data_IF_326553568172
#
_entry.id   IF_326553568172
#
_cell.length_a   1.000
_cell.length_b   1.000
_cell.length_c   1.000
_cell.angle_alpha   90.00
_cell.angle_beta   90.00
_cell.angle_gamma   90.00
#
_symmetry.space_group_name_H-M   'P 1'
#
loop_
_entity.id
_entity.type
_entity.pdbx_description
1 polymer ?
#
# COMPACT_ATOMS: atom_id res chain seq x y z
N UNK A 1 -7.88 -13.11 -20.48
CA UNK A 1 -8.43 -12.64 -19.45
C UNK A 1 -9.74 -13.57 -18.98
N UNK A 2 -9.26 -14.24 -18.25
CA UNK A 2 -10.89 -14.97 -17.52
C UNK A 2 -11.78 -14.51 -17.59
N UNK A 3 -12.68 -14.27 -17.56
CA UNK A 3 -14.49 -14.17 -17.05
C UNK A 3 -14.50 -13.02 -15.58
N UNK A 4 -13.79 -13.88 -14.42
CA UNK A 4 -13.35 -13.62 -13.31
C UNK A 4 -12.79 -12.75 -13.25
N UNK A 5 -11.68 -12.71 -13.82
CA UNK A 5 -10.50 -11.94 -13.29
C UNK A 5 -10.94 -10.44 -13.99
N UNK A 6 -11.61 -10.28 -15.23
CA UNK A 6 -12.04 -9.03 -15.99
C UNK A 6 -13.16 -8.46 -14.88
N UNK A 7 -14.07 -9.23 -14.20
CA UNK A 7 -15.04 -9.09 -13.37
C UNK A 7 -13.98 -7.70 -12.12
N UNK A 8 -12.97 -8.85 -11.44
CA UNK A 8 -12.27 -8.47 -10.61
C UNK A 8 -11.56 -6.98 -10.44
N UNK A 9 -10.79 -6.85 -11.47
CA UNK A 9 -10.19 -5.74 -12.16
C UNK A 9 -10.93 -4.67 -12.47
N UNK A 10 -12.73 -5.03 -13.20
CA UNK A 10 -13.56 -3.95 -12.52
C UNK A 10 -14.14 -3.67 -12.17
N UNK A 11 -14.52 -4.39 -10.52
CA UNK A 11 -14.65 -3.85 -9.61
C UNK A 11 -13.45 -3.03 -8.82
N UNK A 12 -12.55 -3.85 -8.88
CA UNK A 12 -11.36 -2.88 -8.23
C UNK A 12 -11.06 -1.44 -8.55
N UNK A 13 -11.24 -1.20 -10.26
CA UNK A 13 -11.14 -0.13 -10.72
C UNK A 13 -12.06 0.71 -10.71
N UNK A 14 -13.65 0.21 -9.92
CA UNK A 14 -14.63 1.33 -9.95
C UNK A 14 -14.62 1.55 -8.56
N UNK A 15 -14.02 1.48 -7.41
CA UNK A 15 -13.86 1.36 -6.27
C UNK A 15 -12.46 1.85 -5.85
N UNK A 16 -11.50 2.11 -6.90
CA UNK A 16 -9.99 2.47 -7.16
C UNK A 16 -9.65 2.24 -5.64
N UNK A 17 -9.65 0.55 -5.62
CA UNK A 17 -9.26 -0.03 -4.67
C UNK A 17 -7.69 0.41 -4.40
N UNK A 18 -6.56 -0.14 -6.25
CA UNK A 18 -5.25 0.12 -5.87
C UNK A 18 -4.86 1.56 -6.10
N UNK A 19 -5.74 2.64 -6.16
CA UNK A 19 -5.32 4.44 -6.19
C UNK A 19 -3.92 4.48 -5.58
N UNK A 20 -3.89 5.89 -6.35
CA UNK A 20 -2.60 6.47 -5.33
C UNK A 20 -2.84 7.17 -4.20
N UNK A 21 -2.18 6.53 -3.00
CA UNK A 21 -2.77 7.23 -1.00
C UNK A 21 -4.31 6.44 -0.63
N UNK A 22 -4.29 5.26 -1.68
CA UNK A 22 -5.10 3.90 -0.30
C UNK A 22 -3.62 3.36 0.90
N UNK A 23 -4.75 3.38 1.91
CA UNK A 23 -3.88 2.62 3.07
C UNK A 23 -4.26 1.19 3.10
N UNK A 24 -3.19 0.40 3.26
CA UNK A 24 -3.04 -1.07 3.28
C UNK A 24 -2.87 -1.71 4.35
N UNK A 25 -3.03 -3.17 4.73
CA UNK A 25 -2.47 -3.92 5.61
C UNK A 25 -1.19 -5.19 5.27
N UNK A 26 -0.81 -5.48 4.65
CA UNK A 26 0.10 -6.52 4.16
C UNK A 26 0.54 -7.72 4.86
N UNK A 27 -0.08 -8.99 4.97
CA UNK A 27 0.88 -10.32 5.80
C UNK A 27 2.24 -10.29 5.43
N UNK A 28 2.80 -10.05 6.83
CA UNK A 28 4.29 -10.36 7.21
C UNK A 28 5.17 -11.23 5.77
N UNK A 29 4.19 -12.26 5.64
CA UNK A 29 5.14 -13.48 4.80
C UNK A 29 4.90 -12.76 3.63
N UNK A 30 3.98 -12.07 2.88
CA UNK A 30 4.56 -11.16 1.19
C UNK A 30 5.60 -10.04 1.93
N UNK A 31 5.55 -9.42 2.71
CA UNK A 31 6.96 -8.29 2.91
C UNK A 31 8.16 -9.22 3.11
N UNK A 32 8.27 -10.70 3.86
CA UNK A 32 9.66 -11.16 3.33
C UNK A 32 10.45 -11.54 2.44
N UNK A 33 9.13 -12.12 1.02
CA UNK A 33 9.33 -12.19 -0.06
C UNK A 33 9.72 -11.14 -0.88
N UNK A 34 9.37 -9.41 -0.40
CA UNK A 34 9.41 -8.41 -1.42
C UNK A 34 10.95 -8.02 -0.73
N UNK A 35 11.19 -7.64 0.60
CA UNK A 35 12.27 -7.29 1.40
C UNK A 35 13.33 -8.32 1.95
N UNK A 36 14.56 -8.19 1.54
CA UNK A 36 15.48 -8.69 1.76
C UNK A 36 15.67 -8.29 3.22
N UNK A 37 15.99 -9.60 4.33
CA UNK A 37 16.56 -8.84 5.70
C UNK A 37 14.81 -8.56 6.63
N UNK A 38 14.11 -8.53 5.84
CA UNK A 38 12.28 -8.16 6.81
C UNK A 38 12.20 -9.50 7.55
N UNK A 39 12.46 -8.48 9.25
CA UNK A 39 12.42 -9.60 10.61
C UNK A 39 10.71 -9.45 10.78
N UNK A 40 9.94 -10.23 11.35
CA UNK A 40 8.97 -10.22 11.60
C UNK A 40 8.43 -11.79 12.99
N UNK A 41 7.88 -10.92 14.11
CA UNK A 41 8.01 -12.46 14.83
C UNK A 41 6.62 -13.32 14.30
N UNK A 42 5.55 -12.82 13.82
CA UNK A 42 4.71 -13.57 12.72
C UNK A 42 4.09 -13.65 11.61
N UNK A 43 4.21 -14.49 10.77
CA UNK A 43 4.03 -14.05 9.44
C UNK A 43 2.36 -13.55 9.01
N UNK A 44 1.26 -14.05 10.09
CA UNK A 44 0.02 -13.66 9.96
C UNK A 44 -0.23 -12.67 10.25
N UNK A 45 0.45 -11.80 11.12
CA UNK A 45 0.41 -10.34 11.16
C UNK A 45 0.70 -9.59 10.33
N UNK A 46 -0.28 -8.43 10.04
CA UNK A 46 -0.65 -7.04 9.29
C UNK A 46 1.01 -6.15 9.60
N UNK A 47 2.07 -5.64 8.38
CA UNK A 47 2.16 -4.53 8.52
C UNK A 47 1.12 -3.14 7.68
N UNK A 48 1.44 -2.17 8.13
CA UNK A 48 1.37 -1.22 7.10
C UNK A 48 2.06 -0.88 6.13
N UNK A 49 0.82 -0.19 4.80
CA UNK A 49 1.58 0.12 3.53
C UNK A 49 -0.01 1.14 2.95
N UNK A 50 1.02 1.79 1.87
CA UNK A 50 0.69 2.99 1.09
C UNK A 50 0.82 2.46 -0.47
N UNK A 51 -0.31 2.62 -0.94
CA UNK A 51 -0.14 2.49 -2.35
C UNK A 51 -0.31 3.63 -3.07
N UNK A 52 1.03 3.35 -4.23
CA UNK A 52 1.36 4.51 -5.19
C UNK A 52 0.83 3.80 -6.85
N UNK A 53 -0.26 3.47 -6.69
CA UNK A 53 -0.72 2.84 -7.90
C UNK A 53 -1.31 3.28 -8.90
N UNK A 54 -0.75 3.65 -9.89
CA UNK A 54 -1.16 5.15 -11.44
C UNK A 54 -2.57 4.06 -11.62
N UNK A 55 -3.65 5.27 -12.47
CA UNK A 55 -5.01 5.10 -12.48
C UNK A 55 -5.36 3.38 -12.93
N UNK A 56 -6.07 2.73 -12.66
CA UNK A 56 -6.85 1.43 -13.74
C UNK A 56 -5.90 0.41 -13.69
N UNK A 57 -6.19 -0.59 -12.92
CA UNK A 57 -5.91 -2.10 -13.13
C UNK A 57 -5.72 -2.58 -14.45
N UNK A 58 -5.12 -2.89 -15.82
CA UNK A 58 -5.11 -3.80 -16.61
C UNK A 58 -5.41 -5.49 -16.57
N UNK A 59 -4.88 -5.71 -15.46
CA UNK A 59 -4.89 -7.44 -15.12
C UNK A 59 -4.76 -7.40 -13.71
N UNK A 60 -5.30 -8.66 -12.98
CA UNK A 60 -4.48 -9.03 -11.40
C UNK A 60 -3.60 -8.76 -10.72
N UNK A 61 -2.63 -9.81 -12.14
CA UNK A 61 -0.94 -9.36 -11.58
C UNK A 61 -0.29 -8.40 -12.14
N UNK A 62 -1.28 -6.96 -12.95
CA UNK A 62 -0.29 -6.24 -12.87
C UNK A 62 0.38 -5.91 -11.17
N UNK A 63 1.14 -5.47 -11.18
CA UNK A 63 2.05 -5.13 -10.54
C UNK A 63 1.64 -3.74 -9.94
N UNK A 64 1.75 -4.03 -8.50
CA UNK A 64 1.06 -2.07 -7.58
C UNK A 64 2.15 -1.72 -7.09
N UNK A 65 2.94 -0.64 -6.99
CA UNK A 65 4.03 0.04 -6.13
C UNK A 65 3.44 0.18 -4.49
N UNK A 66 3.54 -0.15 -3.88
CA UNK A 66 3.46 -0.04 -2.10
C UNK A 66 4.79 0.40 -1.36
N UNK A 67 4.33 1.26 -0.71
CA UNK A 67 5.52 1.80 0.61
C UNK A 67 5.72 0.95 2.00
N UNK A 68 6.22 0.72 2.57
CA UNK A 68 6.68 -0.15 3.26
C UNK A 68 6.61 0.55 4.64
N UNK A 69 5.63 0.13 5.75
CA UNK A 69 5.68 0.90 6.71
C UNK A 69 6.83 0.82 8.06
N UNK A 70 7.35 1.75 8.64
CA UNK A 70 8.53 1.79 9.24
C UNK A 70 8.45 2.33 10.79
N UNK A 71 9.50 2.40 11.98
CA UNK A 71 9.24 2.66 12.63
C UNK A 71 10.53 3.62 13.21
N UNK A 72 11.01 4.38 11.30
CA UNK A 72 12.16 5.52 11.61
C UNK A 72 11.43 6.79 11.01
N UNK A 73 11.56 7.58 12.07
CA UNK A 73 11.10 9.03 12.22
C UNK A 73 11.72 9.78 11.60
N UNK A 74 13.32 9.23 11.37
CA UNK A 74 13.84 10.31 10.26
C UNK A 74 13.98 10.30 8.99
N UNK A 75 13.51 9.31 8.57
CA UNK A 75 13.94 9.22 7.11
C UNK A 75 12.39 8.70 6.24
N UNK A 76 11.63 8.65 7.52
CA UNK A 76 9.90 7.57 6.81
C UNK A 76 9.29 9.05 6.77
N UNK A 77 7.80 8.51 5.50
CA UNK A 77 6.97 9.81 5.74
C UNK A 77 5.89 9.45 6.22
N UNK A 78 5.43 10.80 7.84
CA UNK A 78 4.19 10.48 8.66
C UNK A 78 2.98 10.21 8.13
N UNK A 79 2.25 9.20 8.76
CA UNK A 79 0.92 9.25 8.03
C UNK A 79 0.08 8.79 9.52
N UNK A 80 -0.95 10.08 9.74
CA UNK A 80 -1.70 10.00 11.02
C UNK A 80 -2.98 9.41 11.23
N UNK A 81 -3.03 8.81 12.18
CA UNK A 81 -4.93 7.98 12.54
C UNK A 81 -4.72 6.52 11.59
N UNK A 82 -3.17 6.26 11.27
CA UNK A 82 -3.52 4.74 10.38
C UNK A 82 -4.00 3.31 11.31
N UNK A 83 -3.64 3.31 12.23
CA UNK A 83 -4.98 2.44 13.47
C UNK A 83 -5.45 2.72 14.40
N UNK A 84 -6.47 2.65 14.79
CA UNK A 84 -7.00 2.72 16.05
C UNK A 84 -6.28 2.64 17.31
N UNK A 85 -6.50 4.05 18.61
CA UNK A 85 -5.71 4.36 19.77
C UNK A 85 -4.67 5.17 19.14
N UNK A 86 -3.90 5.39 18.24
CA UNK A 86 -2.75 5.74 17.32
C UNK A 86 -2.86 7.48 17.32
N UNK A 87 -3.78 8.15 17.42
CA UNK A 87 -4.26 9.18 17.14
C UNK A 87 -3.32 10.50 17.20
N UNK A 88 -2.40 10.17 18.13
CA UNK A 88 -1.41 11.15 18.16
C UNK A 88 0.41 11.03 17.86
N UNK A 89 0.42 9.25 17.28
CA UNK A 89 1.25 8.71 16.72
C UNK A 89 1.35 8.43 15.24
N UNK A 90 2.35 9.03 14.90
CA UNK A 90 2.00 8.75 13.05
C UNK A 90 2.85 7.66 12.96
N UNK A 91 2.61 6.59 11.99
CA UNK A 91 3.18 5.47 11.10
C UNK A 91 4.02 6.13 10.27
N UNK A 92 5.11 5.96 10.28
CA UNK A 92 6.23 6.67 8.82
C UNK A 92 6.69 5.84 8.02
N UNK A 93 6.39 5.73 7.02
CA UNK A 93 6.82 5.04 5.83
C UNK A 93 7.84 5.14 5.16
N UNK A 94 8.71 4.10 4.55
CA UNK A 94 9.83 4.46 3.92
C UNK A 94 9.54 4.21 2.16
N UNK A 95 10.65 5.60 1.90
CA UNK A 95 10.33 5.58 -0.03
C UNK A 95 10.63 4.61 -0.79
N UNK A 96 11.62 3.28 -0.63
CA UNK A 96 11.38 2.59 -1.34
C UNK A 96 10.30 1.47 -1.60
N UNK A 97 9.33 1.77 -2.54
CA UNK A 97 8.24 0.62 -3.27
C UNK A 97 8.63 -0.47 -3.32
N UNK A 98 7.95 -1.73 -3.07
CA UNK A 98 7.93 -3.08 -3.32
C UNK A 98 6.50 -3.32 -3.98
N UNK A 99 6.44 -4.28 -5.02
CA UNK A 99 5.98 -4.25 -5.85
C UNK A 99 4.85 -5.59 -5.36
N UNK A 100 3.77 -5.03 -5.59
CA UNK A 100 2.58 -6.45 -4.95
C UNK A 100 1.50 -6.53 -6.13
N UNK A 101 0.87 -7.86 -6.31
CA UNK A 101 0.00 -7.77 -7.15
C UNK A 101 -1.31 -8.22 -6.65
N UNK A 102 -2.65 -7.29 -7.45
CA UNK A 102 -3.84 -7.27 -6.86
C UNK A 102 -4.57 -9.05 -6.98
N UNK A 103 -3.97 -9.50 -7.24
CA UNK A 103 -4.31 -10.99 -6.94
C UNK A 103 -3.92 -11.59 -5.68
N UNK A 104 -3.01 -10.75 -4.88
CA UNK A 104 -2.92 -11.06 -3.47
C UNK A 104 -4.20 -10.48 -2.42
N UNK A 105 -4.86 -9.37 -3.07
CA UNK A 105 -6.09 -9.00 -2.73
C UNK A 105 -7.19 -9.87 -3.01
N UNK A 106 -7.39 -10.50 -4.27
CA UNK A 106 -8.67 -10.97 -4.44
C UNK A 106 -8.54 -12.39 -4.49
N UNK A 107 -7.06 -13.04 -3.98
CA UNK A 107 -7.02 -14.16 -3.87
C UNK A 107 -7.65 -15.06 -2.46
N UNK A 108 -7.28 -16.54 -2.78
CA UNK A 108 -7.87 -17.27 -1.34
C UNK A 108 -7.27 -16.88 -0.06
N UNK A 109 -5.95 -16.46 -0.04
CA UNK A 109 -5.14 -16.13 1.19
C UNK A 109 -4.98 -14.83 1.95
N UNK A 110 -5.75 -13.95 0.57
CA UNK A 110 -6.27 -12.63 0.72
C UNK A 110 -5.20 -11.58 1.77
N UNK A 111 -4.45 -11.80 1.35
CA UNK A 111 -2.57 -11.62 1.84
C UNK A 111 -2.96 -9.91 2.09
N UNK A 112 -3.41 -9.30 1.30
CA UNK A 112 -3.31 -7.67 1.34
C UNK A 112 -4.75 -7.59 1.74
N UNK A 113 -5.06 -6.97 2.62
CA UNK A 113 -6.35 -5.98 2.94
C UNK A 113 -6.04 -4.21 2.82
N UNK A 114 -7.44 -3.96 2.46
CA UNK A 114 -7.67 -2.67 2.87
C UNK A 114 -7.48 -1.93 4.19
N UNK A 115 -7.14 -0.85 4.25
CA UNK A 115 -7.10 -0.24 5.80
C UNK A 115 -8.27 -0.05 6.08
N UNK A 116 -9.78 -0.40 6.96
CA UNK A 116 -10.60 -0.25 7.27
C UNK A 116 -11.32 0.77 8.13
N UNK A 117 -9.86 1.49 8.94
CA UNK A 117 -9.88 2.42 9.71
C UNK A 117 -9.42 3.54 9.21
N UNK A 118 -8.73 3.77 7.88
CA UNK A 118 -8.43 4.75 7.38
C UNK A 118 -8.14 4.26 5.99
N UNK A 119 -9.07 4.33 5.05
CA UNK A 119 -8.47 3.97 3.69
C UNK A 119 -7.87 4.31 3.06
N UNK A 120 -7.63 5.86 2.85
CA UNK A 120 -7.41 6.51 1.88
C UNK A 120 -6.65 7.65 2.97
N UNK A 121 -5.60 8.33 2.18
CA UNK A 121 -5.02 9.79 2.80
C UNK A 121 -5.71 10.65 2.67
N UNK A 122 -6.20 11.88 3.26
CA UNK A 122 -6.63 13.18 3.08
C UNK A 122 -5.67 14.20 1.77
N UNK A 123 -6.46 14.95 1.05
CA UNK A 123 -6.00 15.60 0.34
C UNK A 123 -4.48 16.13 -0.21
N UNK A 124 -4.47 17.05 1.75
CA UNK A 124 -2.92 17.31 1.95
C UNK A 124 -1.96 16.51 1.95
N UNK A 125 -2.12 15.49 3.13
CA UNK A 125 -2.00 14.04 3.16
C UNK A 125 -1.03 13.93 1.89
N UNK A 126 -1.70 13.32 0.74
CA UNK A 126 -1.78 13.07 -0.63
C UNK A 126 -0.48 14.21 -1.30
N UNK A 127 -0.79 15.42 -1.39
CA UNK A 127 -0.04 16.69 -1.43
C UNK A 127 1.81 16.40 -1.24
N UNK A 128 1.33 16.31 0.20
CA UNK A 128 2.65 16.00 1.26
C UNK A 128 3.53 14.90 0.79
N UNK A 129 2.41 13.77 0.47
CA UNK A 129 3.53 12.58 0.05
C UNK A 129 4.13 12.74 -1.82
N UNK A 130 3.41 12.97 -2.52
CA UNK A 130 3.70 13.29 -3.56
C UNK A 130 5.10 14.62 -3.72
N UNK A 131 4.96 15.83 -2.92
CA UNK A 131 6.34 16.05 -2.16
C UNK A 131 7.55 15.47 -1.64
N UNK A 132 7.45 14.77 -1.14
CA UNK A 132 7.67 13.59 -0.41
C UNK A 132 8.90 12.87 -1.12
N UNK A 133 8.17 12.19 -2.05
CA UNK A 133 8.34 11.32 -2.82
C UNK A 133 9.15 12.33 -4.25
N UNK A 134 9.12 12.75 -4.70
CA UNK A 134 9.99 13.82 -5.64
C UNK A 134 11.10 14.61 -4.87
N UNK A 135 11.20 14.96 -3.83
CA UNK A 135 12.13 15.16 -3.34
C UNK A 135 13.29 14.13 -2.96
N UNK A 136 12.60 12.18 -2.81
CA UNK A 136 13.26 11.03 -2.93
C UNK A 136 13.78 10.99 -4.47
N UNK A 137 13.69 11.43 -5.35
CA UNK A 137 13.57 11.16 -6.94
C UNK A 137 12.77 10.17 -7.59
N UNK A 138 11.55 9.72 -6.63
CA UNK A 138 10.66 8.89 -7.14
C UNK A 138 9.48 10.36 -7.91
N UNK A 139 9.19 10.00 -9.44
CA UNK A 139 8.17 10.33 -10.07
C UNK A 139 7.26 9.26 -10.75
N UNK A 140 6.09 10.04 -10.19
CA UNK A 140 4.81 9.54 -10.69
C UNK A 140 4.01 10.34 -11.61
N UNK A 141 4.33 10.51 -13.03
CA UNK A 141 3.52 11.07 -14.15
C UNK A 141 1.66 11.13 -13.45
N UNK A 142 1.54 12.55 -13.30
CA UNK A 142 0.02 12.64 -13.46
C UNK A 142 -0.94 12.03 -14.21
#
# INVERSE_FOLDING_TARGET
MDINEQRYVSLFNAVNYFAFGTLWKIKNFLWRKAVHGFVSKNDDEYHPAVCLGKKNLTSLYQTVPMLLGSHSHKSGFPIRNFAPGKKKKPSFFKIRPYLFSAVDAAGSQRAIEQNEYKPRLEQDEISELKAWLRKGGIRFDD
#
